data_IF_900373731849
#
_entry.id   IF_900373731849
#
_cell.length_a   1.000
_cell.length_b   1.000
_cell.length_c   1.000
_cell.angle_alpha   90.00
_cell.angle_beta   90.00
_cell.angle_gamma   90.00
#
_symmetry.space_group_name_H-M   'P 1'
#
loop_
_entity.id
_entity.type
_entity.pdbx_description
1 polymer ?
#
# COMPACT_ATOMS: atom_id res chain seq x y z
N UNK A 1 -12.87 3.28 -18.75
CA UNK A 1 -13.18 2.86 -17.00
C UNK A 1 -14.34 2.75 -16.51
N UNK A 2 -14.44 1.23 -16.27
CA UNK A 2 -15.34 0.52 -15.42
C UNK A 2 -16.07 1.58 -14.31
N UNK A 3 -17.00 2.23 -14.05
CA UNK A 3 -17.18 3.02 -12.82
C UNK A 3 -17.91 1.91 -11.75
N UNK A 4 -16.86 1.77 -10.88
CA UNK A 4 -17.28 1.13 -9.68
C UNK A 4 -17.60 2.29 -8.81
N UNK A 5 -18.96 1.51 -8.08
CA UNK A 5 -19.38 2.04 -6.69
C UNK A 5 -18.60 1.49 -5.50
N UNK A 6 -19.10 2.24 -4.60
CA UNK A 6 -18.76 2.09 -3.17
C UNK A 6 -18.22 0.79 -2.72
N UNK A 7 -19.43 0.16 -2.81
CA UNK A 7 -19.68 -1.33 -2.38
C UNK A 7 -18.51 -2.00 -2.78
N UNK A 8 -18.81 -2.27 -4.31
CA UNK A 8 -17.78 -2.95 -4.79
C UNK A 8 -16.09 -2.46 -4.46
N UNK A 9 -15.74 -1.56 -4.71
CA UNK A 9 -14.50 -1.13 -3.87
C UNK A 9 -13.81 -1.82 -2.19
N UNK A 10 -15.58 -1.52 -1.40
CA UNK A 10 -15.24 -1.77 -0.67
C UNK A 10 -15.19 -3.40 -0.01
N UNK A 11 -15.82 -4.23 -1.14
CA UNK A 11 -15.98 -5.59 -1.35
C UNK A 11 -14.36 -6.45 -1.62
N UNK A 12 -14.12 -5.75 -2.70
CA UNK A 12 -12.66 -5.92 -2.89
C UNK A 12 -11.75 -5.96 -1.90
N UNK A 13 -11.74 -4.37 -1.30
CA UNK A 13 -10.92 -4.63 -0.24
C UNK A 13 -10.84 -5.42 1.15
N UNK A 14 -12.14 -5.88 1.31
CA UNK A 14 -12.29 -7.01 2.37
C UNK A 14 -12.45 -8.14 2.44
N UNK A 15 -11.89 -8.62 0.79
CA UNK A 15 -11.71 -10.13 -0.06
C UNK A 15 -10.22 -10.00 0.11
N UNK A 16 -9.62 -8.97 -0.09
CA UNK A 16 -8.17 -8.44 0.06
C UNK A 16 -7.89 -8.66 1.82
N UNK A 17 -8.20 -7.93 2.16
CA UNK A 17 -7.69 -7.72 3.99
C UNK A 17 -7.95 -9.48 4.73
N UNK A 18 -9.65 -10.11 4.69
CA UNK A 18 -9.46 -11.22 4.45
C UNK A 18 -8.80 -12.67 4.44
N UNK A 19 -8.06 -12.60 2.89
CA UNK A 19 -7.41 -13.22 2.83
C UNK A 19 -5.92 -13.24 2.89
N UNK A 20 -5.28 -12.11 3.52
CA UNK A 20 -4.48 -11.88 4.85
C UNK A 20 -4.41 -12.38 6.01
N UNK A 21 -5.85 -12.15 6.85
CA UNK A 21 -5.96 -12.67 8.04
C UNK A 21 -6.80 -13.35 8.59
N UNK A 22 -6.95 -14.41 7.90
CA UNK A 22 -7.62 -15.74 8.00
C UNK A 22 -6.72 -16.25 9.04
N UNK A 23 -6.36 -17.78 9.14
CA UNK A 23 -5.98 -18.74 9.88
C UNK A 23 -5.01 -19.62 8.90
N UNK A 24 -6.03 -19.97 8.20
CA UNK A 24 -5.82 -20.87 6.84
C UNK A 24 -5.65 -20.09 5.39
N UNK A 25 -4.58 -20.50 4.73
CA UNK A 25 -4.63 -19.73 3.03
C UNK A 25 -5.99 -20.50 2.07
N UNK A 26 -6.54 -19.14 2.12
CA UNK A 26 -7.72 -19.47 1.20
C UNK A 26 -7.03 -19.96 -0.10
N UNK A 27 -8.07 -20.62 -0.94
CA UNK A 27 -7.74 -21.24 -2.42
C UNK A 27 -8.27 -20.39 -3.24
N UNK A 28 -7.75 -18.48 -3.25
CA UNK A 28 -7.46 -17.93 -4.45
C UNK A 28 -6.77 -16.93 -3.84
N UNK A 29 -6.12 -16.05 -5.32
CA UNK A 29 -5.43 -15.02 -4.78
C UNK A 29 -6.17 -13.24 -4.90
N UNK A 30 -6.22 -12.84 -4.09
CA UNK A 30 -7.11 -11.37 -4.57
C UNK A 30 -6.26 -10.31 -5.06
N UNK A 31 -6.96 -9.68 -6.09
CA UNK A 31 -6.03 -8.16 -6.53
C UNK A 31 -7.42 -7.35 -6.70
N UNK A 32 -6.66 -5.83 -6.34
CA UNK A 32 -7.46 -5.02 -6.68
C UNK A 32 -6.69 -3.95 -7.44
N UNK A 33 -7.38 -3.10 -8.37
CA UNK A 33 -7.04 -1.54 -8.28
C UNK A 33 -7.83 -1.02 -8.64
N UNK A 34 -7.92 0.28 -8.07
CA UNK A 34 -9.00 1.86 -8.29
C UNK A 34 -8.39 2.89 -8.12
N UNK A 35 -8.97 3.51 -9.40
CA UNK A 35 -8.73 5.00 -9.19
C UNK A 35 -9.99 5.81 -8.60
N UNK A 36 -9.47 6.75 -7.89
CA UNK A 36 -10.24 7.45 -7.12
C UNK A 36 -9.79 9.04 -8.19
N UNK A 37 -11.03 9.40 -8.67
CA UNK A 37 -11.61 10.53 -9.61
C UNK A 37 -11.88 11.77 -8.80
N UNK A 38 -10.83 12.86 -8.60
CA UNK A 38 -11.20 14.25 -8.09
C UNK A 38 -12.18 15.04 -9.45
N UNK A 39 -13.10 15.39 -9.51
CA UNK A 39 -13.77 16.48 -10.27
C UNK A 39 -13.68 17.20 -9.76
N UNK A 40 -13.03 19.01 -10.17
CA UNK A 40 -13.43 20.26 -9.99
C UNK A 40 -13.69 21.18 -11.50
N UNK A 41 -14.79 21.60 -11.41
CA UNK A 41 -15.35 22.12 -12.52
C UNK A 41 -15.41 21.52 -13.81
N UNK A 42 -14.58 21.86 -15.03
CA UNK A 42 -14.47 20.99 -15.98
C UNK A 42 -13.35 19.97 -16.23
N UNK A 43 -12.37 19.78 -14.87
CA UNK A 43 -10.84 19.09 -14.78
C UNK A 43 -11.34 18.01 -13.78
N UNK A 44 -11.04 16.57 -14.62
CA UNK A 44 -10.79 15.56 -13.27
C UNK A 44 -9.63 15.04 -13.56
N UNK A 45 -8.77 14.84 -12.27
CA UNK A 45 -7.83 14.04 -12.45
C UNK A 45 -7.94 13.02 -10.95
N UNK A 46 -6.91 12.71 -10.08
CA UNK A 46 -7.23 11.63 -8.82
C UNK A 46 -5.91 10.48 -9.35
N UNK A 47 -6.32 9.63 -8.36
CA UNK A 47 -4.88 8.79 -8.03
C UNK A 47 -5.48 7.51 -7.93
N UNK A 48 -4.05 6.05 -7.46
CA UNK A 48 -4.73 5.16 -7.87
C UNK A 48 -4.60 4.76 -6.33
N UNK A 49 -5.59 3.32 -6.23
CA UNK A 49 -5.38 2.49 -5.29
C UNK A 49 -5.21 1.06 -5.11
N UNK A 50 -4.01 0.60 -4.90
CA UNK A 50 -3.68 -0.82 -5.01
C UNK A 50 -2.81 -1.35 -4.55
N UNK A 51 -3.36 -2.89 -4.30
CA UNK A 51 -2.74 -3.89 -3.91
C UNK A 51 -1.28 -4.31 -3.75
N UNK A 52 -0.30 -3.79 -2.69
CA UNK A 52 1.06 -4.55 -3.27
C UNK A 52 1.95 -5.32 -2.11
N UNK A 53 3.26 -5.98 -2.59
CA UNK A 53 3.62 -6.88 -1.02
C UNK A 53 4.74 -6.53 -0.63
N UNK A 54 5.09 -6.60 0.43
CA UNK A 54 6.69 -6.70 1.13
C UNK A 54 6.99 -7.70 0.87
N UNK A 55 8.51 -7.55 0.20
CA UNK A 55 9.02 -9.12 0.00
C UNK A 55 10.06 -9.06 1.00
N UNK A 56 10.19 -10.83 1.98
CA UNK A 56 11.02 -10.76 2.79
C UNK A 56 11.88 -12.01 2.93
N UNK A 57 13.15 -11.90 3.66
CA UNK A 57 14.07 -13.17 3.42
C UNK A 57 13.28 -14.31 4.58
N UNK A 58 13.10 -15.17 3.58
CA UNK A 58 12.47 -16.51 4.77
C UNK A 58 14.33 -17.89 4.18
N UNK A 59 14.53 -18.31 5.40
CA UNK A 59 15.96 -19.40 4.98
C UNK A 59 16.74 -19.21 4.00
N UNK A 60 17.27 -18.36 3.98
CA UNK A 60 18.56 -17.98 3.14
C UNK A 60 18.24 -17.47 1.43
N UNK A 61 16.58 -17.03 1.56
CA UNK A 61 16.01 -17.18 0.23
C UNK A 61 14.54 -16.27 0.14
N UNK A 62 14.79 -15.61 -0.81
CA UNK A 62 13.21 -14.68 -0.64
C UNK A 62 12.17 -15.80 -0.46
N UNK A 63 10.96 -15.49 0.89
CA UNK A 63 9.80 -15.73 0.34
C UNK A 63 8.96 -15.98 -0.67
N UNK A 64 8.08 -16.58 -1.34
CA UNK A 64 7.45 -16.98 -1.85
C UNK A 64 5.92 -15.73 -2.33
N UNK A 65 5.58 -15.62 -0.62
CA UNK A 65 4.46 -15.09 -0.14
C UNK A 65 5.24 -13.62 -0.04
N UNK A 66 3.86 -12.48 -0.05
CA UNK A 66 4.70 -11.22 0.51
C UNK A 66 3.43 -10.55 1.48
N UNK A 67 3.91 -9.90 2.37
CA UNK A 67 3.01 -9.31 3.38
C UNK A 67 2.36 -8.05 2.76
N UNK A 68 0.85 -7.83 2.58
CA UNK A 68 0.09 -7.47 2.07
C UNK A 68 0.86 -6.00 2.14
N UNK A 69 0.26 -4.84 1.62
CA UNK A 69 0.27 -3.50 1.96
C UNK A 69 -0.89 -3.05 0.77
N UNK A 70 -1.27 -1.65 1.02
CA UNK A 70 -2.06 -0.93 0.01
C UNK A 70 -1.29 0.18 -0.14
N UNK A 71 -1.03 0.47 -1.89
CA UNK A 71 -0.16 1.63 -2.14
C UNK A 71 -1.21 2.86 -2.50
N UNK A 72 -1.33 3.82 -2.27
CA UNK A 72 -1.56 5.36 -2.53
C UNK A 72 -0.73 5.81 -3.58
N UNK A 73 -1.12 5.82 -5.05
CA UNK A 73 -0.16 6.60 -6.15
C UNK A 73 -0.43 7.71 -6.80
N UNK A 74 -0.08 9.08 -6.82
CA UNK A 74 0.10 10.06 -7.62
C UNK A 74 1.20 10.38 -8.24
N UNK A 75 0.64 10.35 -9.73
CA UNK A 75 1.91 10.39 -10.69
C UNK A 75 2.61 11.60 -10.69
N UNK A 76 3.95 11.57 -9.88
CA UNK A 76 4.71 12.89 -9.76
C UNK A 76 5.01 13.37 -11.24
N UNK A 77 5.16 13.28 -12.64
CA UNK A 77 5.29 14.20 -13.34
C UNK A 77 4.09 13.31 -14.34
N UNK A 78 3.97 13.97 -15.63
CA UNK A 78 3.52 13.85 -16.85
C UNK A 78 4.45 13.89 -17.92
N UNK A 79 4.14 13.61 -18.41
CA UNK A 79 4.77 13.03 -19.84
C UNK A 79 4.47 14.02 -21.07
N UNK A 80 4.47 14.97 -21.72
CA UNK A 80 3.91 15.82 -22.94
C UNK A 80 4.79 15.21 -24.00
N UNK A 81 3.68 15.23 -25.08
CA UNK A 81 5.02 14.87 -26.63
C UNK A 81 4.39 15.81 -27.14
N UNK A 82 5.84 17.26 -27.32
CA UNK A 82 6.14 18.40 -27.97
C UNK A 82 6.47 18.06 -29.00
N UNK A 83 6.77 19.29 -29.78
CA UNK A 83 7.11 19.09 -31.26
C UNK A 83 7.57 20.45 -31.61
N UNK A 84 9.04 20.70 -31.93
CA UNK A 84 9.17 22.08 -32.73
C UNK A 84 10.29 21.70 -33.70
N UNK A 85 10.96 23.19 -34.43
CA UNK A 85 11.45 22.96 -35.10
C UNK A 85 12.74 21.92 -35.51
N UNK A 86 13.42 21.33 -34.18
CA UNK A 86 14.08 20.32 -33.73
C UNK A 86 13.54 18.62 -33.70
N UNK A 87 12.65 19.36 -33.85
CA UNK A 87 11.74 17.68 -33.91
C UNK A 87 11.20 17.37 -32.67
N UNK A 88 10.33 16.30 -32.63
CA UNK A 88 9.50 15.52 -31.62
C UNK A 88 10.66 14.93 -30.14
N UNK A 89 10.29 16.16 -28.68
CA UNK A 89 11.01 15.88 -27.16
C UNK A 89 9.74 15.69 -26.36
N UNK A 90 10.16 14.94 -25.44
CA UNK A 90 9.40 14.45 -24.73
C UNK A 90 9.75 15.89 -23.03
N UNK A 91 8.13 16.69 -22.56
CA UNK A 91 8.80 17.70 -21.46
C UNK A 91 8.72 16.61 -20.01
N UNK A 92 8.89 16.55 -19.38
CA UNK A 92 8.49 16.41 -17.94
C UNK A 92 7.96 17.08 -17.40
N UNK A 93 7.16 17.36 -16.67
CA UNK A 93 6.07 18.15 -15.90
C UNK A 93 6.03 18.04 -14.60
N UNK A 94 5.90 18.71 -13.16
CA UNK A 94 5.75 18.25 -11.67
C UNK A 94 4.22 18.31 -11.82
N UNK A 95 3.57 17.42 -11.87
CA UNK A 95 1.93 17.63 -11.64
C UNK A 95 1.67 18.18 -10.70
N UNK A 96 2.13 18.94 -9.44
CA UNK A 96 2.11 19.63 -8.56
C UNK A 96 1.89 21.17 -9.24
N UNK A 97 2.41 21.60 -10.20
CA UNK A 97 2.08 22.53 -10.97
C UNK A 97 1.10 22.88 -11.75
N UNK A 98 0.77 21.49 -12.09
CA UNK A 98 -0.88 20.91 -13.15
C UNK A 98 -1.93 20.82 -12.67
N UNK A 99 -1.79 20.40 -11.42
CA UNK A 99 -3.05 19.47 -10.50
C UNK A 99 -2.94 20.02 -8.76
N UNK A 100 -2.62 21.53 -8.60
CA UNK A 100 -2.32 21.74 -6.80
C UNK A 100 -3.63 20.67 -6.29
N UNK A 101 -4.62 21.18 -6.42
CA UNK A 101 -5.98 20.59 -5.41
C UNK A 101 -6.12 19.11 -5.43
N UNK A 102 -5.20 18.57 -6.87
CA UNK A 102 -5.53 16.77 -6.21
C UNK A 102 -4.48 16.50 -5.44
N UNK A 103 -3.05 17.35 -5.42
CA UNK A 103 -1.84 17.05 -4.70
C UNK A 103 -2.06 17.50 -3.26
N UNK A 104 -2.53 18.44 -3.37
CA UNK A 104 -3.40 19.19 -1.32
C UNK A 104 -4.05 17.37 -1.35
N UNK A 105 -5.25 17.31 -1.48
CA UNK A 105 -5.79 15.93 -1.23
C UNK A 105 -5.05 14.76 -1.22
N UNK A 106 -4.37 13.82 -1.48
CA UNK A 106 -3.42 13.48 -1.43
C UNK A 106 -2.25 13.11 -0.07
N UNK A 107 -1.99 14.46 0.02
CA UNK A 107 -1.25 14.76 1.26
C UNK A 107 -1.79 14.79 1.93
N UNK A 108 -3.37 15.74 1.92
CA UNK A 108 -4.08 15.31 3.29
C UNK A 108 -4.18 13.76 3.71
N UNK A 109 -4.73 13.14 2.78
CA UNK A 109 -4.84 11.67 3.24
C UNK A 109 -3.93 10.83 3.55
N UNK A 110 -2.54 11.09 2.75
CA UNK A 110 -1.39 10.40 3.58
C UNK A 110 -1.12 11.18 5.06
N UNK A 111 -1.21 12.12 5.16
CA UNK A 111 -1.17 12.91 6.41
C UNK A 111 -2.05 12.04 7.47
N UNK A 112 -3.28 12.04 7.58
CA UNK A 112 -4.30 11.49 7.95
C UNK A 112 -4.02 9.90 8.07
N UNK A 113 -3.67 8.89 7.16
CA UNK A 113 -3.41 7.49 7.45
C UNK A 113 -1.75 7.75 8.31
N UNK A 114 -0.97 8.52 8.55
CA UNK A 114 0.09 8.32 8.98
C UNK A 114 -0.24 8.82 10.99
N UNK A 115 -1.31 9.44 11.00
CA UNK A 115 -1.67 9.77 12.06
C UNK A 115 -2.32 8.42 13.08
N UNK A 116 -3.43 7.32 12.17
CA UNK A 116 -3.56 6.29 12.63
C UNK A 116 -2.94 4.55 12.37
N UNK A 117 -1.57 4.73 11.88
CA UNK A 117 -0.72 4.11 11.77
C UNK A 117 0.90 4.10 12.11
N UNK A 118 1.31 3.29 12.52
CA UNK A 118 2.83 3.35 12.87
C UNK A 118 3.42 2.52 11.57
N UNK A 119 5.17 2.68 11.79
CA UNK A 119 5.90 2.05 10.61
C UNK A 119 6.02 0.49 11.08
N UNK A 120 5.37 -0.39 10.13
CA UNK A 120 5.48 -1.63 10.20
C UNK A 120 6.75 -2.43 10.60
N UNK A 121 6.93 -2.84 11.70
CA UNK A 121 8.15 -4.22 12.04
C UNK A 121 7.78 -5.22 12.67
N UNK A 122 8.37 -6.55 11.99
CA UNK A 122 8.43 -7.71 12.25
C UNK A 122 9.81 -8.77 12.36
N UNK A 123 9.99 -9.45 12.80
CA UNK A 123 11.24 -10.23 13.00
C UNK A 123 11.12 -11.37 12.10
N UNK A 124 12.43 -12.23 11.45
CA UNK A 124 12.04 -13.16 10.77
C UNK A 124 12.94 -13.96 11.33
N UNK A 125 12.94 -15.18 11.76
CA UNK A 125 14.26 -16.59 11.94
C UNK A 125 15.15 -16.56 10.68
N UNK A 126 16.69 -15.79 10.90
CA UNK A 126 17.28 -15.73 10.42
C UNK A 126 18.42 -17.19 10.60
N UNK A 127 19.60 -17.46 9.68
CA UNK A 127 20.51 -18.65 10.60
C UNK A 127 20.74 -18.60 11.78
N UNK A 128 21.28 -17.71 12.40
CA UNK A 128 21.55 -17.31 13.45
C UNK A 128 20.84 -16.47 14.72
N UNK A 129 19.94 -15.87 14.19
CA UNK A 129 19.00 -15.34 15.44
C UNK A 129 17.96 -14.47 14.30
N UNK A 130 17.04 -13.97 15.62
CA UNK A 130 15.91 -13.28 14.77
C UNK A 130 16.20 -11.88 14.22
N UNK A 131 16.00 -11.37 13.06
CA UNK A 131 16.47 -10.34 11.88
C UNK A 131 15.22 -9.07 11.96
N UNK A 132 15.09 -8.13 12.52
CA UNK A 132 14.18 -7.10 12.23
C UNK A 132 14.52 -6.57 10.86
N UNK A 133 12.94 -6.89 10.55
CA UNK A 133 12.96 -6.17 9.30
C UNK A 133 11.78 -4.42 9.11
N UNK A 134 12.20 -4.00 8.39
CA UNK A 134 12.13 -2.48 8.75
C UNK A 134 11.66 -2.02 6.93
N UNK A 135 10.27 -1.91 6.56
CA UNK A 135 9.87 -1.84 5.46
C UNK A 135 9.23 -0.50 5.48
N UNK A 136 9.53 0.31 4.32
CA UNK A 136 9.01 2.32 4.55
C UNK A 136 7.31 1.90 4.29
N UNK A 137 6.44 0.68 4.98
CA UNK A 137 5.05 0.63 5.32
C UNK A 137 4.62 0.92 6.51
N UNK A 138 3.67 1.51 6.82
CA UNK A 138 3.00 1.56 7.74
C UNK A 138 1.53 0.65 7.64
N UNK A 139 1.00 0.37 9.24
CA UNK A 139 0.75 -0.56 9.91
C UNK A 139 -0.29 -0.02 11.14
N UNK A 140 -1.49 -0.17 11.30
CA UNK A 140 -2.59 0.33 12.31
C UNK A 140 -2.35 -1.08 13.32
N UNK A 141 -2.80 -0.37 14.60
CA UNK A 141 -2.77 -1.76 15.82
C UNK A 141 -3.53 -2.15 15.15
N UNK A 142 -4.88 -2.31 14.86
CA UNK A 142 -5.80 -3.87 14.74
C UNK A 142 -5.92 -4.33 13.43
N UNK A 143 -4.78 -3.51 12.36
CA UNK A 143 -4.38 -4.88 11.16
C UNK A 143 -3.32 -6.09 12.10
N UNK A 144 -2.40 -5.18 12.85
CA UNK A 144 -1.39 -6.57 13.08
C UNK A 144 -2.18 -7.20 14.19
N UNK A 145 -3.11 -7.13 15.07
CA UNK A 145 -3.96 -8.10 16.20
C UNK A 145 -4.95 -9.07 14.95
N UNK A 146 -4.92 -8.34 14.14
CA UNK A 146 -5.68 -9.66 13.00
C UNK A 146 -4.52 -10.15 11.95
N UNK A 147 -3.25 -9.90 11.68
CA UNK A 147 -2.51 -10.07 10.70
C UNK A 147 -1.50 -11.59 11.96
N UNK A 148 -1.44 -11.47 13.02
CA UNK A 148 -0.65 -12.08 13.93
C UNK A 148 -0.86 -13.69 14.12
N UNK A 149 -2.45 -13.75 13.55
CA UNK A 149 -2.83 -15.30 14.15
C UNK A 149 -2.92 -15.89 12.53
N UNK A 150 -2.64 -15.08 11.19
CA UNK A 150 -2.20 -15.37 9.98
C UNK A 150 -1.84 -16.66 9.71
N UNK A 151 -2.31 -17.30 8.23
CA UNK A 151 -1.55 -18.22 7.78
C UNK A 151 -0.42 -17.66 7.14
N UNK A 152 0.11 -16.39 7.12
CA UNK A 152 1.12 -15.80 6.41
C UNK A 152 2.76 -15.56 7.28
N UNK A 153 1.79 -15.27 8.66
CA UNK A 153 2.19 -15.10 10.23
C UNK A 153 2.93 -16.59 10.01
N UNK A 154 1.83 -17.46 10.46
CA UNK A 154 2.03 -18.71 10.62
C UNK A 154 3.60 -19.41 9.74
N UNK A 155 2.61 -19.40 8.56
CA UNK A 155 3.70 -20.11 7.29
C UNK A 155 5.09 -19.74 7.74
N UNK A 156 5.30 -18.49 7.66
CA UNK A 156 7.06 -17.80 7.78
C UNK A 156 7.50 -17.67 9.67
N UNK A 157 6.79 -18.06 10.38
CA UNK A 157 7.66 -17.87 11.64
C UNK A 157 7.53 -16.29 11.72
N UNK A 158 6.85 -15.58 11.22
CA UNK A 158 7.52 -13.98 11.16
C UNK A 158 6.74 -13.59 12.78
N UNK A 159 7.55 -13.09 13.44
CA UNK A 159 7.11 -12.19 14.83
C UNK A 159 6.61 -10.57 14.76
N UNK A 160 5.18 -10.48 14.77
CA UNK A 160 5.35 -8.69 14.51
C UNK A 160 5.71 -7.97 15.93
N UNK A 161 6.65 -6.82 15.28
CA UNK A 161 7.34 -6.29 16.28
C UNK A 161 6.34 -5.04 16.07
N UNK A 162 5.61 -4.94 16.71
CA UNK A 162 4.85 -3.32 17.15
C UNK A 162 4.90 -3.23 18.59
N UNK A 163 5.38 -1.97 19.10
CA UNK A 163 5.52 -1.64 19.87
C UNK A 163 4.45 -1.54 20.57
N UNK A 164 3.68 -2.23 21.61
CA UNK A 164 2.36 -1.60 22.42
C UNK A 164 3.07 -0.55 22.71
N UNK A 165 1.98 0.37 22.94
CA UNK A 165 2.20 1.12 23.82
C UNK A 165 1.81 0.88 24.90
N UNK A 166 3.28 0.68 26.01
CA UNK A 166 2.89 1.01 27.17
C UNK A 166 2.64 2.41 27.60
N UNK A 167 0.76 2.42 27.31
CA UNK A 167 0.70 3.57 27.97
C UNK A 167 -0.35 2.75 29.72
N UNK A 168 0.60 2.58 30.18
CA UNK A 168 0.69 1.57 31.56
C UNK A 168 0.25 3.22 32.46
N UNK A 169 -0.91 3.09 33.29
CA UNK A 169 -1.05 3.87 34.39
C UNK A 169 -1.20 5.48 33.97
#
# INVERSE_FOLDING_TARGET
MTQHDLDQVLEAYRTYYQYFTVQERPDYHPFFVYSISIAEGDESSGFFVRNEGVSFPYRGQWAEDELPYILLSLPKGIRIDAEDERGKHYLYEDIRAHRPLTYVFFEEMAASMKKITKPLRFSIQAADAMQEQKPAVRISQQAVNDLIDSWIVKKYGLVMNNKKDISGT
#
